data_IF_916614342878
#
_entry.id   IF_916614342878
#
_cell.length_a   1.000
_cell.length_b   1.000
_cell.length_c   1.000
_cell.angle_alpha   90.00
_cell.angle_beta   90.00
_cell.angle_gamma   90.00
#
_symmetry.space_group_name_H-M   'P 1'
#
loop_
_entity.id
_entity.type
_entity.pdbx_description
1 polymer ?
#
# COMPACT_ATOMS: atom_id res chain seq x y z
N UNK A 1 -14.76 -6.43 6.22
CA UNK A 1 -14.00 -6.84 4.78
C UNK A 1 -13.50 -5.26 5.01
N UNK A 2 -12.06 -4.66 5.11
CA UNK A 2 -11.36 -3.63 4.58
C UNK A 2 -11.16 -2.93 3.26
N UNK A 3 -11.44 -3.51 2.46
CA UNK A 3 -12.17 -3.65 0.95
C UNK A 3 -12.88 -4.20 0.62
N UNK A 4 -13.51 -3.51 -0.34
CA UNK A 4 -14.70 -4.50 -1.21
C UNK A 4 -13.82 -5.65 -1.98
N UNK A 5 -14.90 -6.90 -2.69
CA UNK A 5 -13.99 -7.83 -3.60
C UNK A 5 -14.16 -9.52 -2.99
N UNK A 6 -13.04 -9.49 -3.60
CA UNK A 6 -13.23 -11.14 -3.03
C UNK A 6 -12.11 -11.76 -2.56
N UNK A 7 -12.57 -12.60 -1.46
CA UNK A 7 -11.88 -13.01 -0.49
C UNK A 7 -11.21 -14.28 -1.37
N UNK A 8 -9.81 -14.41 -0.80
CA UNK A 8 -9.70 -15.38 -0.52
C UNK A 8 -7.80 -16.21 -0.17
N UNK A 9 -7.32 -16.71 -0.12
CA UNK A 9 -6.07 -17.64 0.01
C UNK A 9 -5.10 -16.18 -0.55
N UNK A 10 -3.81 -16.34 0.24
CA UNK A 10 -2.22 -15.71 -0.10
C UNK A 10 -1.95 -15.99 -1.43
N UNK A 11 -1.73 -15.91 -2.70
CA UNK A 11 -0.94 -16.47 -3.76
C UNK A 11 0.48 -17.39 -3.52
N UNK A 12 0.93 -16.98 -2.09
CA UNK A 12 2.04 -17.64 -2.10
C UNK A 12 2.00 -18.87 -0.76
N UNK A 13 1.03 -18.64 -0.35
CA UNK A 13 0.54 -19.96 0.51
C UNK A 13 0.24 -21.33 -0.16
N UNK A 14 0.96 -22.21 -0.30
CA UNK A 14 1.04 -23.43 -0.78
C UNK A 14 -0.44 -24.55 -0.52
N UNK A 15 -0.46 -24.05 0.70
CA UNK A 15 -1.75 -24.60 1.61
C UNK A 15 -2.99 -24.03 1.44
N UNK A 16 -3.07 -22.80 0.58
CA UNK A 16 -4.25 -22.36 0.40
C UNK A 16 -5.18 -21.97 1.22
N UNK A 17 -4.86 -21.75 2.69
CA UNK A 17 -5.71 -21.91 3.53
C UNK A 17 -6.13 -20.62 3.99
N UNK A 18 -7.85 -20.38 3.87
CA UNK A 18 -8.62 -19.50 4.00
C UNK A 18 -9.08 -18.98 5.32
N UNK A 19 -7.99 -18.32 6.57
CA UNK A 19 -8.57 -17.76 7.43
C UNK A 19 -8.67 -16.32 7.77
N UNK A 20 -9.76 -16.24 7.86
CA UNK A 20 -10.23 -14.67 8.08
C UNK A 20 -9.98 -14.70 9.45
N UNK A 21 -9.13 -13.43 9.44
CA UNK A 21 -8.79 -13.24 11.09
C UNK A 21 -9.03 -11.38 11.67
N UNK A 22 -9.54 -10.71 12.85
CA UNK A 22 -9.38 -9.73 13.16
C UNK A 22 -8.18 -9.28 12.88
N UNK A 23 -8.47 -7.15 12.48
CA UNK A 23 -7.32 -6.98 11.79
C UNK A 23 -6.48 -6.37 12.67
N UNK A 24 -6.84 -5.91 13.99
CA UNK A 24 -6.09 -5.77 14.71
C UNK A 24 -5.23 -6.66 15.76
N UNK A 25 -4.93 -8.36 14.77
CA UNK A 25 -4.75 -9.15 14.75
C UNK A 25 -3.33 -9.22 14.47
N UNK A 26 -3.76 -8.32 13.37
CA UNK A 26 -2.23 -8.31 12.20
C UNK A 26 -0.77 -7.74 13.18
N UNK A 27 0.11 -8.40 13.38
CA UNK A 27 2.00 -7.90 14.18
C UNK A 27 2.74 -8.26 13.44
N UNK A 28 2.84 -8.82 12.09
CA UNK A 28 4.03 -8.76 11.49
C UNK A 28 5.44 -7.73 11.19
N UNK A 29 6.45 -7.71 11.49
CA UNK A 29 7.48 -6.40 11.10
C UNK A 29 6.68 -6.36 10.14
N UNK A 30 7.53 -4.85 10.00
CA UNK A 30 7.40 -3.82 8.61
C UNK A 30 8.55 -3.42 8.65
N UNK A 31 9.43 -3.02 9.14
CA UNK A 31 10.67 -2.32 9.01
C UNK A 31 11.72 -2.62 7.92
N UNK A 32 11.64 -4.12 7.43
CA UNK A 32 12.56 -4.61 6.40
C UNK A 32 11.47 -3.94 5.51
N UNK A 33 10.35 -4.17 5.01
CA UNK A 33 9.47 -3.97 4.02
C UNK A 33 9.46 -2.46 3.71
N UNK A 34 9.39 -1.37 4.52
CA UNK A 34 9.25 -0.22 4.29
C UNK A 34 10.88 0.20 3.56
N UNK A 35 12.07 -0.72 4.22
CA UNK A 35 13.61 -0.41 4.06
C UNK A 35 13.77 -0.76 2.39
N UNK A 36 13.31 -1.71 2.07
CA UNK A 36 13.65 -2.30 1.09
C UNK A 36 12.96 -1.40 -0.06
N UNK A 37 11.62 -1.15 -0.10
CA UNK A 37 11.03 -0.23 -0.63
C UNK A 37 10.77 1.35 -1.08
N UNK A 38 12.35 1.60 0.27
CA UNK A 38 12.38 3.16 0.79
C UNK A 38 11.14 4.00 0.86
N UNK A 39 10.54 3.56 1.61
CA UNK A 39 9.27 4.34 1.93
C UNK A 39 8.96 4.11 3.53
N UNK A 40 8.36 5.55 3.96
CA UNK A 40 8.01 5.40 5.80
C UNK A 40 6.72 6.13 5.70
N UNK A 41 6.35 5.77 7.04
CA UNK A 41 5.35 6.54 7.43
C UNK A 41 3.83 5.44 8.26
N UNK A 42 4.08 4.49 8.08
CA UNK A 42 3.42 3.16 8.77
C UNK A 42 4.01 2.78 9.38
N UNK A 43 2.75 2.99 10.75
CA UNK A 43 4.00 2.28 12.28
C UNK A 43 4.06 0.86 12.65
N UNK A 44 2.91 0.09 11.93
CA UNK A 44 2.94 -1.30 12.11
C UNK A 44 1.78 -1.69 11.03
N UNK A 45 1.88 -3.30 11.23
CA UNK A 45 0.93 -3.93 9.89
C UNK A 45 -0.24 -3.31 9.76
N UNK A 46 -0.87 -2.76 10.96
CA UNK A 46 -2.10 -2.71 10.64
C UNK A 46 -2.29 -1.15 9.56
N UNK A 47 -1.69 -0.30 10.66
CA UNK A 47 -1.46 1.32 10.20
C UNK A 47 -1.14 0.73 8.35
N UNK A 48 -0.26 -0.09 7.81
CA UNK A 48 0.17 -0.08 6.64
C UNK A 48 -0.95 -0.30 5.79
N UNK A 49 -1.57 -1.49 6.36
CA UNK A 49 -2.46 -2.39 5.76
C UNK A 49 -4.04 -0.85 5.19
N UNK A 50 -4.26 -0.46 6.41
CA UNK A 50 -4.81 0.77 6.11
C UNK A 50 -4.90 1.71 5.73
N UNK A 51 -3.14 2.14 5.81
CA UNK A 51 -2.87 3.29 4.54
C UNK A 51 -2.65 2.91 2.78
N UNK A 52 -2.50 1.49 2.58
CA UNK A 52 -2.25 1.10 1.18
C UNK A 52 -4.10 1.05 0.95
N UNK A 53 -5.34 0.94 1.86
CA UNK A 53 -6.50 0.61 1.33
C UNK A 53 -7.16 1.94 1.60
N UNK A 54 -6.58 3.02 1.68
CA UNK A 54 -6.91 4.77 1.50
C UNK A 54 -7.52 4.92 3.27
N UNK A 55 -6.91 4.18 3.91
CA UNK A 55 -7.72 4.64 5.24
C UNK A 55 -6.74 5.43 6.23
N UNK A 56 -6.44 6.70 6.03
CA UNK A 56 -5.19 7.34 6.38
C UNK A 56 -5.72 7.79 8.35
N UNK A 57 -6.43 7.04 8.96
CA UNK A 57 -6.41 7.32 10.21
C UNK A 57 -7.41 6.34 10.72
N UNK A 58 -7.38 6.13 11.93
CA UNK A 58 -7.57 4.54 12.82
C UNK A 58 -9.48 4.83 12.46
N UNK A 59 -9.73 3.97 11.97
CA UNK A 59 -11.83 3.82 11.92
C UNK A 59 -11.88 3.27 13.69
N UNK A 60 -13.19 4.21 14.19
CA UNK A 60 -13.77 3.41 15.10
C UNK A 60 -14.11 2.18 15.36
N UNK A 61 -14.31 1.31 14.34
CA UNK A 61 -14.94 0.17 14.04
C UNK A 61 -13.93 -0.87 13.91
N UNK A 62 -12.46 -0.24 14.14
CA UNK A 62 -11.00 -1.18 13.85
C UNK A 62 -11.26 -2.88 14.56
N UNK A 63 -12.18 -2.84 15.27
CA UNK A 63 -11.78 -4.23 16.14
C UNK A 63 -13.09 -5.10 15.24
N UNK A 64 -14.09 -5.02 14.77
CA UNK A 64 -15.23 -5.19 13.91
C UNK A 64 -14.73 -5.81 12.49
N UNK A 65 -13.64 -5.07 11.96
CA UNK A 65 -12.58 -5.21 10.84
C UNK A 65 -11.95 -7.00 10.56
N UNK A 66 -12.37 -7.21 9.80
CA UNK A 66 -11.44 -8.19 9.46
C UNK A 66 -10.97 -8.24 8.09
N UNK A 67 -9.54 -9.35 8.12
CA UNK A 67 -8.47 -9.29 6.46
C UNK A 67 -8.25 -10.66 6.56
N UNK A 68 -8.83 -11.12 4.97
CA UNK A 68 -8.40 -12.27 4.55
C UNK A 68 -6.84 -12.42 4.31
N UNK A 69 -6.16 -13.86 4.05
CA UNK A 69 -4.81 -13.87 4.12
C UNK A 69 -4.57 -13.16 2.42
N UNK A 70 -5.44 -13.47 1.48
CA UNK A 70 -5.23 -12.33 0.17
C UNK A 70 -5.15 -11.16 0.03
N UNK A 71 -5.93 -10.48 0.77
CA UNK A 71 -5.96 -9.10 1.27
C UNK A 71 -4.76 -8.82 2.04
N UNK A 72 -4.29 -9.51 3.20
CA UNK A 72 -3.87 -8.94 3.76
C UNK A 72 -1.70 -9.09 3.03
N UNK A 73 -1.92 -10.01 2.11
CA UNK A 73 -0.87 -10.17 1.78
C UNK A 73 -0.80 -8.26 0.56
N UNK A 74 -1.59 -8.09 0.05
CA UNK A 74 -2.04 -7.54 -1.31
C UNK A 74 -2.26 -5.85 -0.39
N UNK A 75 -2.08 -5.79 0.78
CA UNK A 75 -2.25 -4.73 1.65
C UNK A 75 -1.21 -4.63 2.28
N UNK A 76 -0.89 -5.41 3.28
CA UNK A 76 0.60 -5.46 4.05
C UNK A 76 1.50 -5.78 3.06
N UNK A 77 2.31 -7.25 3.66
CA UNK A 77 3.95 -7.20 3.57
C UNK A 77 4.00 -8.40 1.53
N UNK A 78 2.84 -8.14 1.22
CA UNK A 78 2.79 -9.51 -0.01
C UNK A 78 3.27 -9.26 -1.42
N UNK A 79 3.18 -7.66 -1.78
CA UNK A 79 3.62 -6.72 -3.11
C UNK A 79 5.11 -6.79 -2.95
N UNK A 80 5.45 -6.53 -4.22
CA UNK A 80 7.01 -6.09 -4.64
C UNK A 80 6.87 -4.73 -5.19
N UNK A 81 7.88 -3.86 -5.66
CA UNK A 81 7.64 -3.18 -6.67
C UNK A 81 9.06 -3.53 -7.58
N UNK A 82 8.00 -3.59 -8.94
CA UNK A 82 8.59 -4.07 -9.89
C UNK A 82 9.93 -3.52 -10.69
N UNK A 83 10.86 -3.80 -10.88
CA UNK A 83 12.26 -2.99 -10.97
C UNK A 83 11.92 -1.76 -12.54
N UNK A 84 10.65 -2.71 -13.36
CA UNK A 84 10.50 -1.50 -14.43
C UNK A 84 9.48 -0.22 -14.04
N UNK A 85 8.97 -0.22 -12.74
CA UNK A 85 8.14 0.49 -12.09
C UNK A 85 8.63 2.33 -12.59
N UNK A 86 7.73 2.23 -13.07
CA UNK A 86 7.72 4.13 -13.59
C UNK A 86 7.09 5.02 -12.13
N UNK A 87 7.39 6.50 -12.08
CA UNK A 87 7.02 7.26 -10.96
C UNK A 87 5.33 7.64 -11.32
N UNK A 88 4.49 7.48 -10.39
CA UNK A 88 3.12 7.24 -10.47
C UNK A 88 2.50 8.55 -10.29
N UNK A 89 3.12 9.65 -9.59
CA UNK A 89 3.38 11.03 -8.99
C UNK A 89 2.21 11.33 -10.40
N UNK A 90 0.80 11.77 -10.13
CA UNK A 90 0.39 12.68 -11.03
C UNK A 90 1.34 14.12 -11.71
N UNK A 91 1.34 14.44 -13.26
CA UNK A 91 2.31 15.47 -13.58
C UNK A 91 2.22 16.70 -12.86
N UNK A 92 0.44 17.27 -11.84
CA UNK A 92 0.62 18.37 -11.49
C UNK A 92 1.16 18.60 -10.39
N UNK A 93 1.73 17.42 -10.01
CA UNK A 93 2.48 17.53 -8.88
C UNK A 93 4.03 16.73 -8.96
N UNK A 94 4.20 15.93 -9.74
CA UNK A 94 5.63 14.95 -10.14
C UNK A 94 6.18 16.95 -10.82
N UNK A 95 5.79 16.79 -11.65
CA UNK A 95 6.35 17.70 -12.82
C UNK A 95 7.56 17.24 -13.89
N UNK A 96 7.17 16.19 -14.24
CA UNK A 96 7.31 15.16 -15.05
C UNK A 96 6.76 15.11 -16.56
N UNK A 97 7.11 14.76 -17.54
CA UNK A 97 6.58 14.96 -18.35
C UNK A 97 6.59 16.62 -19.42
N UNK A 98 7.77 17.50 -18.63
CA UNK A 98 7.54 18.89 -19.50
C UNK A 98 8.64 18.33 -20.94
N UNK A 99 7.73 18.65 -21.68
CA UNK A 99 8.27 18.79 -23.34
C UNK A 99 9.83 18.38 -23.60
N UNK A 100 10.38 18.58 -22.46
CA UNK A 100 12.32 18.67 -22.80
C UNK A 100 12.73 17.79 -22.06
N UNK A 101 12.15 16.42 -21.39
CA UNK A 101 12.41 14.97 -20.92
C UNK A 101 12.23 13.95 -21.95
N UNK A 102 12.73 12.96 -22.55
CA UNK A 102 12.26 12.33 -23.85
C UNK A 102 12.01 10.87 -22.76
N UNK A 103 12.08 10.45 -21.60
CA UNK A 103 11.55 9.40 -20.69
C UNK A 103 10.82 9.88 -19.51
N UNK A 104 9.71 9.48 -19.09
CA UNK A 104 9.08 9.38 -18.09
C UNK A 104 9.88 8.66 -16.94
N UNK A 105 10.61 8.64 -15.94
CA UNK A 105 11.26 8.67 -14.75
C UNK A 105 10.87 7.50 -13.94
N UNK A 106 12.12 6.52 -13.78
CA UNK A 106 11.72 5.71 -13.01
C UNK A 106 11.80 5.55 -11.41
N UNK A 107 10.75 5.16 -10.93
CA UNK A 107 10.35 5.48 -9.52
C UNK A 107 11.48 4.97 -8.81
N UNK A 108 12.59 5.42 -8.09
CA UNK A 108 13.29 5.29 -7.38
C UNK A 108 13.06 4.53 -5.97
N UNK A 109 12.10 5.13 -5.50
CA UNK A 109 11.32 4.88 -3.80
C UNK A 109 10.47 4.84 -4.02
N UNK A 110 9.69 3.74 -2.64
CA UNK A 110 8.12 4.01 -2.50
C UNK A 110 7.30 5.37 -2.32
N UNK A 111 6.61 5.55 -2.43
CA UNK A 111 5.27 6.70 -1.88
C UNK A 111 5.15 6.48 -0.17
N UNK A 112 5.45 7.42 0.48
CA UNK A 112 5.35 7.64 1.92
C UNK A 112 3.81 7.50 2.69
N UNK A 113 3.56 7.40 3.31
CA UNK A 113 2.33 7.47 4.08
C UNK A 113 1.45 9.04 3.90
N UNK A 114 2.04 9.93 4.32
CA UNK A 114 2.00 11.19 4.57
C UNK A 114 1.96 12.52 2.70
N UNK A 115 2.71 11.52 1.89
CA UNK A 115 2.84 11.91 0.50
C UNK A 115 1.63 11.16 -0.52
N UNK A 116 1.22 9.94 0.26
CA UNK A 116 0.12 9.07 -0.65
C UNK A 116 -1.00 10.26 -0.26
N UNK A 117 -1.18 9.97 0.70
CA UNK A 117 -2.01 11.50 1.54
C UNK A 117 -2.17 12.81 0.95
N UNK A 118 -1.23 12.90 0.90
CA UNK A 118 -0.90 14.24 -0.52
C UNK A 118 -1.59 14.78 -1.73
N UNK A 119 -0.99 13.30 -2.18
CA UNK A 119 -1.19 13.34 -3.38
C UNK A 119 -2.81 13.09 -4.02
N UNK A 120 -2.97 12.38 -2.92
CA UNK A 120 -4.91 11.95 -2.76
C UNK A 120 -6.24 13.26 -2.61
N UNK A 121 -5.07 14.10 -1.85
CA UNK A 121 -5.94 15.37 -1.39
C UNK A 121 -5.33 16.29 -1.90
N UNK A 122 -4.93 16.08 -2.95
CA UNK A 122 -4.24 17.63 -4.38
C UNK A 122 -4.92 17.00 -5.62
N UNK A 123 -5.21 15.63 -5.99
CA UNK A 123 -5.51 15.15 -7.00
C UNK A 123 -6.49 14.46 -7.58
N UNK A 124 -6.78 14.43 -6.04
CA UNK A 124 -7.86 13.19 -6.32
C UNK A 124 -7.61 11.24 -6.49
N UNK A 125 -6.60 11.72 -6.98
CA UNK A 125 -5.92 9.85 -7.60
C UNK A 125 -5.38 9.41 -6.09
N UNK A 126 -5.48 8.09 -5.72
CA UNK A 126 -5.20 7.41 -5.33
C UNK A 126 -3.75 6.37 -5.14
N UNK A 127 -2.79 6.78 -4.88
CA UNK A 127 -1.33 6.22 -4.92
C UNK A 127 -1.20 4.80 -3.68
N UNK A 128 -1.12 4.18 -3.56
CA UNK A 128 -0.76 2.53 -2.31
C UNK A 128 0.60 3.65 -2.25
N UNK A 129 0.56 3.42 -0.50
CA UNK A 129 2.09 3.77 -0.18
C UNK A 129 3.26 2.65 -0.38
N UNK A 130 3.94 2.93 -0.68
CA UNK A 130 5.25 1.79 -0.97
C UNK A 130 5.08 1.89 -2.60
N UNK A 131 4.32 2.12 -3.73
CA UNK A 131 3.93 2.18 -4.75
C UNK A 131 5.21 2.91 -5.87
#
# INVERSE_FOLDING_TARGET
>A
TIIGGICGSDSRDKKEVVTVIPLVSCSRDIAKHLGSLAFSGPENEVDLILSRAEIFKIPQDINDMTICPFHRGKLGLGWTRGASIRCRVPPVLSQHGNKNKKSWPKGERGLGKYDSLHVLRKTGVFIQCGS
#
